data_IF_246613081224
#
_entry.id   IF_246613081224
#
_cell.length_a   1.000
_cell.length_b   1.000
_cell.length_c   1.000
_cell.angle_alpha   90.00
_cell.angle_beta   90.00
_cell.angle_gamma   90.00
#
_symmetry.space_group_name_H-M   'P 1'
#
loop_
_entity.id
_entity.type
_entity.pdbx_description
1 polymer ?
#
# COMPACT_ATOMS: atom_id res chain seq x y z
N UNK A 1 -17.21 30.82 6.77
CA UNK A 1 -16.06 30.73 6.65
C UNK A 1 -15.36 29.47 6.36
N UNK A 2 -15.52 28.46 5.08
CA UNK A 2 -15.82 27.60 4.92
C UNK A 2 -14.51 26.78 5.00
N UNK A 3 -14.01 25.37 5.52
CA UNK A 3 -13.24 24.83 5.78
C UNK A 3 -12.61 24.74 4.19
N UNK A 4 -10.78 24.97 3.96
CA UNK A 4 -10.29 24.77 2.45
C UNK A 4 -10.94 23.07 2.31
N UNK A 5 -11.00 22.79 1.63
CA UNK A 5 -10.41 21.24 1.13
C UNK A 5 -9.37 20.66 0.98
N UNK A 6 -8.49 21.66 0.66
CA UNK A 6 -7.03 21.76 0.30
C UNK A 6 -6.30 20.91 0.93
N UNK A 7 -6.43 21.18 2.35
CA UNK A 7 -5.65 20.41 3.53
C UNK A 7 -5.24 18.71 3.76
N UNK A 8 -7.12 18.69 3.28
CA UNK A 8 -7.57 17.28 3.23
C UNK A 8 -6.43 16.05 2.24
N UNK A 9 -6.93 16.80 1.01
CA UNK A 9 -6.55 16.01 -0.27
C UNK A 9 -4.94 16.12 -0.16
N UNK A 10 -3.90 17.32 0.06
CA UNK A 10 -2.65 17.60 0.26
C UNK A 10 -1.98 16.77 1.25
N UNK A 11 -2.86 16.02 2.63
CA UNK A 11 -2.28 15.04 3.24
C UNK A 11 -2.21 13.87 2.95
N UNK A 12 -3.72 13.30 2.05
CA UNK A 12 -4.05 11.95 1.57
C UNK A 12 -2.69 11.82 0.31
N UNK A 13 -2.45 12.43 -0.54
CA UNK A 13 -1.54 12.26 -1.19
C UNK A 13 -0.43 12.32 -0.64
N UNK A 14 0.54 12.84 -0.46
CA UNK A 14 1.27 12.59 0.77
C UNK A 14 1.33 10.82 1.15
N UNK A 15 0.10 10.62 2.12
CA UNK A 15 0.41 9.43 2.75
C UNK A 15 0.46 8.49 1.15
N UNK A 16 -0.02 8.65 0.23
CA UNK A 16 -0.09 7.55 -0.95
C UNK A 16 1.30 7.62 -1.71
N UNK A 17 1.66 8.56 -1.63
CA UNK A 17 3.49 8.49 -2.11
C UNK A 17 4.31 8.08 -1.43
N UNK A 18 3.79 7.97 -0.48
CA UNK A 18 5.21 7.45 0.81
C UNK A 18 4.88 6.23 0.67
N UNK A 19 3.41 5.35 0.92
CA UNK A 19 3.23 3.62 0.81
C UNK A 19 3.75 3.38 0.00
N UNK A 20 3.90 4.23 -1.42
CA UNK A 20 4.58 4.33 -2.73
C UNK A 20 5.85 3.88 -2.93
N UNK A 21 6.58 4.90 -2.18
CA UNK A 21 8.18 4.68 -2.01
C UNK A 21 8.14 3.49 -0.85
N UNK A 22 7.66 3.39 -0.14
CA UNK A 22 8.14 2.55 0.54
C UNK A 22 7.83 0.79 -0.28
N UNK A 23 6.92 1.05 -0.97
CA UNK A 23 6.95 -0.46 -1.95
C UNK A 23 8.03 -0.60 -2.50
N UNK A 24 8.72 0.40 -2.92
CA UNK A 24 9.79 0.52 -4.35
C UNK A 24 10.84 0.21 -3.42
N UNK A 25 11.53 0.55 -1.86
CA UNK A 25 12.32 0.23 -1.66
C UNK A 25 12.95 -1.33 -1.17
N UNK A 26 11.69 -2.18 -1.13
CA UNK A 26 11.62 -3.39 -0.97
C UNK A 26 11.85 -4.29 -2.36
N UNK A 27 11.05 -3.62 -3.62
CA UNK A 27 11.52 -4.15 -4.61
C UNK A 27 12.97 -3.85 -5.09
N UNK A 28 13.71 -2.85 -4.74
CA UNK A 28 14.98 -2.79 -4.86
C UNK A 28 15.92 -3.38 -4.50
N UNK A 29 15.62 -4.01 -2.87
CA UNK A 29 16.36 -4.56 -1.56
C UNK A 29 16.07 -6.26 -2.00
N UNK A 30 14.84 -6.35 -3.40
CA UNK A 30 14.16 -7.52 -2.83
C UNK A 30 13.65 -8.41 -1.89
N UNK A 31 13.01 -7.55 -0.65
CA UNK A 31 12.74 -7.70 0.39
C UNK A 31 10.87 -8.49 0.40
N UNK A 32 11.00 -8.70 1.35
CA UNK A 32 9.20 -9.11 1.71
C UNK A 32 8.76 -7.95 2.05
N UNK A 33 7.75 -7.33 2.30
CA UNK A 33 6.85 -6.83 2.45
C UNK A 33 6.16 -7.50 3.84
N UNK A 34 6.35 -8.20 4.16
CA UNK A 34 5.19 -8.54 5.45
C UNK A 34 4.25 -8.32 6.02
N UNK A 35 3.48 -8.02 5.02
CA UNK A 35 1.67 -7.54 4.83
C UNK A 35 0.82 -8.46 4.83
N UNK A 36 1.08 -9.30 4.21
CA UNK A 36 0.34 -10.54 4.36
C UNK A 36 0.52 -11.94 4.54
N UNK A 37 0.10 -12.17 5.46
CA UNK A 37 0.35 -13.48 6.23
C UNK A 37 0.23 -15.01 5.31
N UNK A 38 1.19 -15.72 5.51
CA UNK A 38 1.31 -17.16 4.80
C UNK A 38 1.35 -17.18 2.92
N UNK A 39 1.82 -15.76 2.55
CA UNK A 39 1.68 -15.16 1.29
C UNK A 39 3.34 -14.90 1.25
N UNK A 40 3.51 -15.02 -0.08
CA UNK A 40 5.24 -14.13 -0.57
C UNK A 40 4.48 -13.09 -1.18
N UNK A 41 5.62 -11.92 -1.08
CA UNK A 41 4.94 -10.76 -0.57
C UNK A 41 6.32 -9.65 -0.90
N UNK A 42 7.22 -10.66 -1.54
CA UNK A 42 8.43 -10.73 -2.36
C UNK A 42 8.20 -9.21 -3.37
N UNK A 43 7.95 -8.11 -3.10
CA UNK A 43 7.21 -7.19 -4.30
C UNK A 43 8.61 -7.05 -6.29
N UNK A 44 7.93 -7.39 -7.01
CA UNK A 44 8.65 -7.26 -8.41
C UNK A 44 8.24 -5.61 -8.94
N UNK A 45 6.88 -5.86 -8.97
CA UNK A 45 6.52 -4.45 -9.67
C UNK A 45 5.31 -4.00 -9.08
N UNK A 46 5.76 -2.51 -9.07
CA UNK A 46 5.16 -1.70 -8.12
C UNK A 46 4.34 -0.53 -9.52
N UNK A 47 3.10 -0.38 -9.58
CA UNK A 47 1.94 0.48 -10.18
C UNK A 47 1.73 1.88 -9.65
N UNK A 48 1.24 2.71 -9.51
CA UNK A 48 0.20 3.53 -8.72
C UNK A 48 -0.45 4.12 -10.16
N UNK A 49 -1.97 4.72 -8.86
CA UNK A 49 -2.58 5.38 -9.89
C UNK A 49 -2.97 4.97 -11.72
N UNK A 50 -3.85 3.02 -10.91
CA UNK A 50 -3.62 2.34 -12.63
C UNK A 50 -5.40 2.94 -13.25
N UNK A 51 -5.92 3.98 -12.34
CA UNK A 51 -7.13 4.09 -13.24
C UNK A 51 -8.11 2.82 -12.67
N UNK A 52 -7.83 1.61 -12.06
CA UNK A 52 -8.12 0.70 -11.66
C UNK A 52 -9.51 0.56 -10.31
N UNK A 53 -10.06 0.00 -10.25
CA UNK A 53 -11.21 0.27 -8.30
C UNK A 53 -10.10 -0.54 -7.49
N UNK A 54 -9.76 0.33 -6.49
CA UNK A 54 -9.01 0.00 -5.54
C UNK A 54 -7.55 -0.28 -5.65
N UNK A 55 -7.50 1.24 -6.14
CA UNK A 55 -6.26 1.33 -6.91
C UNK A 55 -5.21 2.11 -6.53
N UNK A 56 -5.33 2.83 -5.65
CA UNK A 56 -4.01 3.34 -4.98
C UNK A 56 -2.62 2.87 -4.99
N UNK A 57 -2.49 1.56 -5.20
CA UNK A 57 -1.27 1.11 -5.26
C UNK A 57 -1.65 -0.47 -6.01
N UNK A 58 -0.72 -1.14 -7.03
CA UNK A 58 -0.90 -2.08 -7.06
C UNK A 58 0.58 -2.51 -7.07
N UNK A 59 0.63 -4.00 -6.31
CA UNK A 59 1.83 -4.78 -6.37
C UNK A 59 1.85 -6.36 -7.00
N UNK A 60 2.46 -6.41 -7.93
CA UNK A 60 3.25 -7.90 -8.14
C UNK A 60 4.41 -8.20 -7.41
N UNK A 61 3.94 -9.43 -6.94
CA UNK A 61 4.67 -10.16 -6.14
C UNK A 61 5.59 -11.41 -7.33
N UNK A 62 7.17 -11.71 -6.57
CA UNK A 62 7.73 -12.43 -7.06
C UNK A 62 7.32 -14.00 -7.94
N UNK A 63 6.24 -14.75 -7.27
CA UNK A 63 5.36 -15.30 -7.44
C UNK A 63 4.48 -15.67 -8.09
N UNK A 64 4.36 -13.87 -8.94
CA UNK A 64 2.82 -13.40 -9.73
C UNK A 64 2.28 -13.37 -8.55
N UNK A 65 1.86 -13.28 -7.46
CA UNK A 65 0.44 -12.87 -6.80
C UNK A 65 0.24 -11.33 -6.98
N UNK A 66 -0.83 -10.92 -6.81
CA UNK A 66 -1.19 -9.46 -6.76
C UNK A 66 -2.08 -9.40 -5.81
N UNK A 67 -1.02 -8.06 -4.97
CA UNK A 67 -1.78 -7.59 -4.16
C UNK A 67 -1.98 -6.22 -4.49
N UNK A 68 -3.78 -5.89 -4.43
CA UNK A 68 -4.19 -4.56 -4.28
C UNK A 68 -4.29 -3.55 -2.99
N UNK A 69 -3.89 -2.54 -3.04
CA UNK A 69 -3.49 -1.37 -1.96
C UNK A 69 -3.94 -0.40 -1.82
N UNK A 70 -5.10 -0.13 -0.69
CA UNK A 70 -5.67 0.83 -0.70
C UNK A 70 -5.22 1.81 0.66
N UNK A 71 -5.01 3.50 0.38
CA UNK A 71 -3.65 4.47 1.48
C UNK A 71 -5.31 5.12 2.20
N UNK A 72 -5.68 4.69 2.60
CA UNK A 72 -6.25 6.16 3.82
C UNK A 72 -5.55 6.11 4.95
N UNK A 73 -6.02 8.10 5.61
CA UNK A 73 -5.22 8.23 5.96
C UNK A 73 -6.07 8.38 6.96
N UNK A 74 -5.79 8.12 8.25
CA UNK A 74 -6.74 7.63 10.02
C UNK A 74 -7.31 6.30 9.78
N UNK A 75 -7.14 6.11 9.20
CA UNK A 75 -7.17 3.98 9.12
C UNK A 75 -6.41 3.89 10.67
N UNK A 76 -7.02 3.59 11.87
CA UNK A 76 -6.60 2.76 13.28
C UNK A 76 -6.85 1.18 12.70
N UNK A 77 -5.89 0.32 13.12
CA UNK A 77 -5.60 -0.84 12.72
C UNK A 77 -7.04 -1.37 13.64
N UNK A 78 -7.84 -2.02 12.85
CA UNK A 78 -9.40 -2.51 13.42
C UNK A 78 -8.40 -4.08 14.14
N UNK A 79 -9.52 -4.39 14.97
CA UNK A 79 -8.52 -5.75 15.37
C UNK A 79 -9.02 -7.20 15.07
N UNK A 80 -9.29 -6.88 13.41
CA UNK A 80 -8.17 -8.01 12.04
C UNK A 80 -7.09 -7.61 11.89
N UNK A 81 -6.04 -7.85 13.13
CA UNK A 81 -5.12 -7.81 12.20
C UNK A 81 -4.80 -9.20 11.59
N UNK A 82 -4.45 -9.88 10.60
CA UNK A 82 -3.51 -10.59 9.61
C UNK A 82 -2.67 -11.58 11.32
N UNK A 83 -2.92 -12.22 11.93
CA UNK A 83 -2.27 -12.75 12.71
C UNK A 83 -1.23 -14.31 12.43
N UNK A 84 0.24 -13.71 12.00
CA UNK A 84 0.77 -14.84 11.60
C UNK A 84 1.09 -15.66 13.04
N UNK A 85 0.26 -16.87 13.21
CA UNK A 85 0.63 -17.50 14.18
C UNK A 85 1.79 -18.33 13.59
N UNK A 86 2.56 -18.35 15.09
CA UNK A 86 4.14 -18.99 14.76
C UNK A 86 3.88 -20.83 14.57
#
# INVERSE_FOLDING_TARGET
>A
MGRSAGGAAAGGFNFQAAATALAYVHVLTSQPLDWICGQTDVPREVESETGAPWDDIRIVCEDGARIEVQVKKGLTRGLQALECGA
#
